data_IF_979499866304
#
_entry.id   IF_979499866304
#
_cell.length_a   1.000
_cell.length_b   1.000
_cell.length_c   1.000
_cell.angle_alpha   90.00
_cell.angle_beta   90.00
_cell.angle_gamma   90.00
#
_symmetry.space_group_name_H-M   'P 1'
#
loop_
_entity.id
_entity.type
_entity.pdbx_description
1 polymer ?
#
# COMPACT_ATOMS: atom_id res chain seq x y z
N UNK A 1 4.29 13.38 -14.27
CA UNK A 1 3.90 12.66 -13.04
C UNK A 1 4.41 13.29 -12.22
N UNK A 2 3.61 14.02 -11.36
CA UNK A 2 3.95 15.35 -10.80
C UNK A 2 3.96 15.02 -9.12
N UNK A 3 2.81 14.11 -8.93
CA UNK A 3 2.63 13.87 -7.68
C UNK A 3 2.56 12.05 -7.32
N UNK A 4 2.40 12.15 -6.17
CA UNK A 4 2.22 10.51 -5.51
C UNK A 4 0.70 10.03 -6.64
N UNK A 5 -0.34 10.86 -6.43
CA UNK A 5 -1.10 10.40 -7.09
C UNK A 5 -1.42 10.20 -8.07
N UNK A 6 -0.61 10.94 -9.20
CA UNK A 6 -0.46 10.61 -10.89
C UNK A 6 0.25 9.38 -10.86
N UNK A 7 1.19 8.87 -9.81
CA UNK A 7 1.93 7.50 -10.39
C UNK A 7 1.47 6.77 -9.61
N UNK A 8 0.46 6.42 -8.94
CA UNK A 8 -0.53 5.48 -8.24
C UNK A 8 -1.98 5.27 -9.57
N UNK A 9 -2.16 5.99 -10.50
CA UNK A 9 -3.56 5.99 -11.56
C UNK A 9 -2.34 4.93 -12.48
N UNK A 10 -1.36 5.65 -12.92
CA UNK A 10 -0.95 5.03 -14.12
C UNK A 10 0.14 3.62 -13.79
N UNK A 11 -0.12 3.45 -12.78
CA UNK A 11 1.08 1.98 -12.23
C UNK A 11 0.37 1.06 -12.43
N UNK A 12 1.12 -0.07 -12.99
CA UNK A 12 0.46 -1.44 -12.90
C UNK A 12 0.64 -2.57 -11.79
N UNK A 13 2.30 -1.98 -11.48
CA UNK A 13 2.79 -2.30 -10.36
C UNK A 13 3.44 -1.05 -9.72
N UNK A 14 3.09 -0.98 -8.19
CA UNK A 14 4.03 0.17 -7.34
C UNK A 14 4.77 -0.89 -6.45
N UNK A 15 6.03 -0.07 -6.16
CA UNK A 15 6.95 -0.76 -5.13
C UNK A 15 7.72 0.26 -4.52
N UNK A 16 7.28 -0.05 -3.33
CA UNK A 16 8.34 1.44 -2.56
C UNK A 16 9.46 0.90 -1.48
N UNK A 17 10.64 1.73 -1.94
CA UNK A 17 11.56 1.73 -1.50
C UNK A 17 12.06 2.99 -1.01
N UNK A 18 11.04 3.35 -0.26
CA UNK A 18 11.58 5.10 0.57
C UNK A 18 11.90 4.59 1.67
N UNK A 19 12.72 5.61 2.74
CA UNK A 19 13.30 4.88 4.09
C UNK A 19 11.80 6.11 4.91
N UNK A 20 11.64 5.17 6.16
CA UNK A 20 10.50 5.96 6.75
C UNK A 20 11.11 6.77 7.41
N UNK A 21 10.40 7.95 7.61
CA UNK A 21 10.37 9.01 8.13
C UNK A 21 9.32 9.69 8.80
N UNK A 22 9.10 10.67 9.43
CA UNK A 22 8.13 11.31 9.59
C UNK A 22 6.99 11.56 8.62
N UNK A 23 7.57 12.31 7.41
CA UNK A 23 6.69 12.23 6.60
C UNK A 23 6.55 10.91 5.22
N UNK A 24 7.44 10.09 5.55
CA UNK A 24 6.80 8.93 4.79
C UNK A 24 6.18 7.81 5.61
N UNK A 25 6.06 8.37 7.21
CA UNK A 25 4.66 7.77 7.45
C UNK A 25 3.44 7.18 6.86
N UNK A 26 2.99 6.36 6.95
CA UNK A 26 1.75 5.92 5.46
C UNK A 26 1.45 7.10 4.72
N UNK A 27 2.59 6.62 4.13
CA UNK A 27 2.88 7.58 2.91
C UNK A 27 1.73 6.92 1.82
N UNK A 28 1.51 5.58 2.08
CA UNK A 28 0.38 5.10 1.23
C UNK A 28 -0.90 4.89 2.27
N UNK A 29 -1.19 5.50 2.42
CA UNK A 29 -2.83 5.84 3.48
C UNK A 29 -4.18 5.19 2.49
N UNK A 30 -5.00 5.38 2.72
CA UNK A 30 -6.49 5.27 2.60
C UNK A 30 -6.69 5.83 1.27
N UNK A 31 -6.16 7.33 1.66
CA UNK A 31 -6.70 8.21 0.44
C UNK A 31 -5.96 8.17 -0.82
N UNK A 32 -4.48 8.20 -1.04
CA UNK A 32 -3.60 7.68 -2.00
C UNK A 32 -4.22 6.48 -2.42
N UNK A 33 -4.50 5.91 -1.36
CA UNK A 33 -4.89 3.82 -2.11
C UNK A 33 -6.00 4.12 -3.50
N UNK A 34 -6.68 5.29 -2.83
CA UNK A 34 -8.19 5.41 -3.64
C UNK A 34 -7.77 5.72 -5.62
N UNK A 35 -6.54 6.37 -5.51
CA UNK A 35 -6.17 6.36 -6.64
C UNK A 35 -5.18 5.43 -7.36
N UNK A 36 -4.84 4.47 -6.62
CA UNK A 36 -4.59 3.06 -7.04
C UNK A 36 -5.31 2.64 -8.54
N UNK A 37 -4.69 2.61 -9.90
CA UNK A 37 -5.18 1.79 -10.87
C UNK A 37 -5.73 0.29 -10.44
N UNK A 38 -6.97 0.32 -10.75
CA UNK A 38 -7.37 -1.24 -10.57
C UNK A 38 -7.07 -2.03 -11.15
N UNK A 39 -6.68 -3.76 -10.47
CA UNK A 39 -5.65 -4.33 -11.00
C UNK A 39 -4.44 -3.82 -10.66
N UNK A 40 -3.93 -3.37 -10.21
CA UNK A 40 -2.53 -2.96 -10.25
C UNK A 40 -2.04 -3.69 -8.95
N UNK A 41 -0.91 -3.74 -8.84
CA UNK A 41 0.34 -4.88 -7.75
C UNK A 41 0.85 -3.70 -6.84
N UNK A 42 1.25 -4.19 -5.77
CA UNK A 42 1.96 -3.33 -4.60
C UNK A 42 2.66 -4.60 -3.75
N UNK A 43 3.65 -3.79 -3.47
CA UNK A 43 5.45 -4.18 -3.58
C UNK A 43 5.51 -3.61 -2.19
N UNK A 44 6.24 -4.47 -1.12
CA UNK A 44 6.88 -3.16 -0.23
C UNK A 44 7.49 -4.24 0.52
N UNK A 45 9.19 -3.70 0.52
CA UNK A 45 10.51 -4.79 1.38
C UNK A 45 10.63 -3.63 2.15
N UNK A 46 10.23 -2.86 2.69
CA UNK A 46 10.87 -1.47 3.37
C UNK A 46 10.04 -1.87 5.14
N UNK A 47 10.13 -0.56 5.59
CA UNK A 47 9.19 -0.44 6.78
C UNK A 47 7.40 -0.83 6.74
N UNK A 48 6.91 -1.63 7.25
CA UNK A 48 5.61 -1.93 6.93
C UNK A 48 4.56 -0.36 7.71
N UNK A 49 5.59 0.70 8.26
CA UNK A 49 4.80 1.66 8.61
C UNK A 49 4.67 3.04 7.58
N UNK A 50 4.99 2.47 6.16
CA UNK A 50 4.96 3.10 5.09
C UNK A 50 3.58 3.30 4.60
N UNK A 51 2.69 2.25 5.01
CA UNK A 51 1.61 1.80 4.38
C UNK A 51 0.68 1.38 5.72
N UNK A 52 -0.82 1.73 5.21
CA UNK A 52 -2.15 1.72 5.93
C UNK A 52 -2.61 -0.02 5.48
N UNK A 53 -2.33 -0.60 6.24
CA UNK A 53 -2.60 -2.24 6.04
C UNK A 53 -3.93 -2.46 6.16
N UNK A 54 -4.94 -1.58 7.08
CA UNK A 54 -6.22 -1.86 7.15
C UNK A 54 -7.08 -1.50 5.46
N UNK A 55 -6.55 -0.01 5.04
CA UNK A 55 -6.98 0.44 3.46
C UNK A 55 -6.19 -0.63 2.94
N UNK A 56 -5.47 -1.54 2.63
CA UNK A 56 -4.63 -2.10 1.57
C UNK A 56 -5.50 -3.67 1.81
N UNK A 57 -5.60 -4.23 2.92
CA UNK A 57 -6.59 -5.66 3.47
C UNK A 57 -8.23 -5.38 2.55
N UNK A 58 -8.70 -3.74 2.47
CA UNK A 58 -9.90 -3.58 2.06
C UNK A 58 -10.00 -3.75 0.81
N UNK A 59 -8.99 -2.94 -0.22
CA UNK A 59 -8.90 -2.81 -1.67
C UNK A 59 -8.78 -4.73 -2.18
N UNK A 60 -7.61 -5.23 -1.40
CA UNK A 60 -7.48 -6.57 -1.89
C UNK A 60 -8.85 -7.36 -1.53
N UNK A 61 -9.35 -6.95 -0.73
CA UNK A 61 -11.32 -7.72 -0.65
C UNK A 61 -11.95 -7.66 -1.62
N UNK A 62 -11.90 -6.38 -1.64
CA UNK A 62 -13.04 -6.00 -3.22
C UNK A 62 -12.42 -6.00 -4.63
N UNK A 63 -11.17 -6.71 -4.64
CA UNK A 63 -10.37 -6.64 -5.43
C UNK A 63 -10.24 -5.58 -6.48
N UNK A 64 -9.72 -4.61 -6.06
CA UNK A 64 -9.46 -3.48 -7.02
C UNK A 64 -7.52 -3.36 -6.93
N UNK A 65 -7.26 -4.21 -5.82
CA UNK A 65 -6.06 -4.21 -5.61
C UNK A 65 -6.02 -5.58 -6.05
N UNK A 66 -4.98 -6.50 -7.45
CA UNK A 66 -4.88 -7.83 -7.28
C UNK A 66 -4.04 -8.61 -7.41
N UNK A 67 -3.62 -7.68 -5.64
CA UNK A 67 -2.61 -8.81 -5.42
C UNK A 67 -1.19 -7.50 -3.98
N UNK A 68 -0.70 -8.29 -2.86
CA UNK A 68 0.46 -7.71 -2.79
C UNK A 68 1.35 -8.46 -2.34
N UNK A 69 2.56 -7.86 -2.22
CA UNK A 69 3.81 -8.41 -0.99
C UNK A 69 4.18 -7.66 -0.75
N UNK A 70 4.57 -8.05 0.76
CA UNK A 70 4.56 -7.27 1.71
C UNK A 70 5.95 -8.34 3.03
N UNK A 71 7.02 -7.46 2.77
CA UNK A 71 8.26 -8.46 3.91
C UNK A 71 8.02 -8.11 5.04
N UNK A 72 6.88 -7.24 6.18
CA UNK A 72 6.58 -7.14 7.00
C UNK A 72 5.20 -6.63 7.73
N UNK A 73 4.58 -6.93 8.47
CA UNK A 73 3.20 -6.30 8.82
C UNK A 73 3.77 -5.24 10.21
N UNK A 74 2.44 -4.64 10.73
CA UNK A 74 2.43 -4.18 11.96
C UNK A 74 1.65 -4.64 13.31
N UNK A 75 1.95 -5.06 14.15
CA UNK A 75 1.25 -5.38 15.42
C UNK A 75 0.86 -6.87 15.78
N UNK A 76 0.00 -7.28 16.66
CA UNK A 76 -0.64 -8.17 16.64
C UNK A 76 -1.68 -8.57 15.63
N UNK A 77 -1.98 -7.62 15.20
CA UNK A 77 -3.19 -7.04 14.02
C UNK A 77 -3.08 -7.87 13.21
N UNK A 78 -1.72 -8.10 12.47
CA UNK A 78 -1.99 -9.13 11.42
C UNK A 78 -2.75 -10.33 11.29
N UNK A 79 -2.57 -11.09 13.00
CA UNK A 79 -3.41 -11.91 12.71
C UNK A 79 -5.07 -11.85 12.77
N UNK A 80 -5.65 -10.61 12.96
CA UNK A 80 -7.09 -10.41 12.07
C UNK A 80 -6.81 -9.58 10.93
N UNK A 81 -6.05 -8.94 10.06
CA UNK A 81 -5.91 -8.14 9.24
C UNK A 81 -5.88 -9.14 7.74
N UNK A 82 -4.89 -10.31 8.06
CA UNK A 82 -4.60 -11.35 7.25
C UNK A 82 -5.57 -12.75 6.98
N UNK A 83 -6.25 -12.84 8.23
CA UNK A 83 -6.76 -14.35 8.94
C UNK A 83 -8.68 -13.56 7.59
#
# INVERSE_FOLDING_TARGET
MDTLNDLLAASDLVSLHCTLTNETVQIINAECLQHIKPGAFLVNTGSSQLLDDCALKQLLIDGTIAGCALDGAEGPQWMEAWV
#
